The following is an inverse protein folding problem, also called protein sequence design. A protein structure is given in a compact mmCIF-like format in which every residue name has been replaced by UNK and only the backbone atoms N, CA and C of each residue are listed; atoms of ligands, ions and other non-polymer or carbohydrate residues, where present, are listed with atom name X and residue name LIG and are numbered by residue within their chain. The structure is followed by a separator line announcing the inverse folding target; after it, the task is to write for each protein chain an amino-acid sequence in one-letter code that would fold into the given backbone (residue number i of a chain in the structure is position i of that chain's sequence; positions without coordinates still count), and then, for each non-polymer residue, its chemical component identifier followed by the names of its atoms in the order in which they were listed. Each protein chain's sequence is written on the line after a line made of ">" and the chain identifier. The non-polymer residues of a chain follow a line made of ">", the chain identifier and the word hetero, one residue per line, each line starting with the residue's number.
data_IF_808424093254
#
_entry.id   IF_808424093254
#
_cell.length_a   1.000
_cell.length_b   1.000
_cell.length_c   1.000
_cell.angle_alpha   90.00
_cell.angle_beta   90.00
_cell.angle_gamma   90.00
#
_symmetry.space_group_name_H-M   'P 1'
#
loop_
_entity.id
_entity.type
_entity.pdbx_description
1 polymer ?
#
# COMPACT_ATOMS: atom_id res chain seq x y z
N UNK A 1 10.34 -3.09 14.21
CA UNK A 1 9.97 -1.93 13.58
C UNK A 1 8.78 -1.49 14.01
N UNK A 2 8.91 -0.32 14.61
CA UNK A 2 7.40 0.55 15.26
C UNK A 2 7.17 1.64 14.40
N UNK A 3 5.91 1.48 14.19
CA UNK A 3 5.01 1.88 12.58
C UNK A 3 4.43 3.26 13.16
N UNK A 4 4.60 4.55 12.41
CA UNK A 4 3.62 5.52 13.08
C UNK A 4 2.27 4.88 12.69
N UNK A 5 1.21 5.01 13.23
CA UNK A 5 -0.19 5.27 12.97
C UNK A 5 -1.18 6.23 12.59
N UNK A 6 -1.45 6.66 11.54
CA UNK A 6 -2.03 8.00 11.63
C UNK A 6 -3.79 6.61 11.39
N UNK A 7 -4.62 7.41 12.19
CA UNK A 7 -5.95 6.93 12.69
C UNK A 7 -7.25 7.71 12.03
N UNK A 8 -7.81 7.46 11.16
CA UNK A 8 -8.96 8.53 10.29
C UNK A 8 -10.12 8.07 11.13
N UNK A 9 -10.37 6.69 11.14
CA UNK A 9 -11.61 6.15 12.38
C UNK A 9 -11.23 5.20 13.02
N UNK A 10 -11.09 5.96 14.36
CA UNK A 10 -11.25 4.55 15.14
C UNK A 10 -11.97 3.28 15.35
N UNK A 11 -13.10 3.70 14.66
CA UNK A 11 -14.25 2.26 14.81
C UNK A 11 -14.22 1.61 15.77
N UNK A 12 -14.92 0.54 15.91
CA UNK A 12 -15.14 -0.29 17.06
C UNK A 12 -14.47 -1.68 17.04
N UNK A 13 -13.76 -1.95 18.18
CA UNK A 13 -13.57 -3.58 18.09
C UNK A 13 -14.32 -4.48 17.56
N UNK A 14 -15.61 -5.17 17.34
CA UNK A 14 -16.51 -5.98 16.97
C UNK A 14 -16.36 -5.71 14.91
N UNK A 15 -15.83 -4.85 14.60
CA UNK A 15 -15.30 -4.29 12.90
C UNK A 15 -14.44 -4.50 13.03
N UNK A 16 -13.90 -5.11 11.62
CA UNK A 16 -12.52 -5.54 10.74
C UNK A 16 -11.82 -4.60 10.38
N UNK A 17 -10.67 -3.98 10.82
CA UNK A 17 -10.09 -2.61 10.24
C UNK A 17 -9.51 -2.46 9.28
N UNK A 18 -10.05 -1.58 8.58
CA UNK A 18 -9.27 -1.30 7.17
C UNK A 18 -8.00 -0.95 7.27
N UNK A 19 -6.99 -1.03 6.81
CA UNK A 19 -5.43 -0.80 6.68
C UNK A 19 -4.85 -0.48 5.15
N UNK A 20 -4.72 0.98 5.21
CA UNK A 20 -4.18 1.57 4.01
C UNK A 20 -2.90 1.67 4.07
N UNK A 21 -2.07 0.71 3.38
CA UNK A 21 -0.41 1.26 2.80
C UNK A 21 -0.20 2.13 2.04
N UNK A 22 0.65 2.96 2.11
CA UNK A 22 1.20 3.84 1.06
C UNK A 22 2.07 3.59 -0.03
N UNK A 23 1.93 4.34 -1.02
CA UNK A 23 2.60 4.63 -2.32
C UNK A 23 4.28 5.26 -1.97
N UNK A 24 5.50 4.74 -2.29
CA UNK A 24 6.28 5.52 -2.74
C UNK A 24 6.23 6.72 -3.76
N UNK A 25 7.39 7.79 -3.80
CA UNK A 25 7.66 7.90 -2.49
C UNK A 25 7.07 9.11 -1.33
N UNK A 26 5.88 8.85 -1.21
CA UNK A 26 4.97 9.37 -0.30
C UNK A 26 4.89 9.06 0.94
N UNK A 27 3.95 9.70 1.74
CA UNK A 27 3.22 8.62 2.79
C UNK A 27 1.91 8.61 3.45
N UNK A 28 1.72 8.51 4.63
CA UNK A 28 -0.27 8.16 4.57
C UNK A 28 -0.73 9.17 4.06
N UNK A 29 -0.37 10.58 3.84
CA UNK A 29 -0.89 11.84 3.38
C UNK A 29 -1.63 11.40 2.17
N UNK A 30 -1.46 10.58 1.38
CA UNK A 30 -1.69 9.89 0.19
C UNK A 30 -3.17 9.39 -0.04
N UNK A 31 -3.72 8.82 1.03
CA UNK A 31 -4.92 8.22 1.70
C UNK A 31 -5.89 9.14 2.33
N UNK A 32 -5.54 10.73 2.32
CA UNK A 32 -6.29 11.92 3.16
C UNK A 32 -7.88 11.83 2.89
N UNK A 33 -7.92 12.34 1.72
CA UNK A 33 -9.25 12.42 0.88
C UNK A 33 -9.54 10.85 0.85
N UNK A 34 -8.71 10.01 0.27
CA UNK A 34 -9.44 8.84 0.41
C UNK A 34 -10.17 8.18 1.64
N UNK A 35 -9.45 8.39 2.69
CA UNK A 35 -9.84 8.03 3.87
C UNK A 35 -11.23 8.44 4.54
N UNK A 36 -11.10 9.87 4.19
CA UNK A 36 -12.83 10.61 4.36
C UNK A 36 -13.97 10.38 3.82
N UNK A 37 -13.82 9.86 2.21
CA UNK A 37 -14.54 9.03 1.26
C UNK A 37 -15.06 8.04 1.79
N UNK A 38 -13.97 6.72 2.30
CA UNK A 38 -14.52 5.89 2.97
C UNK A 38 -15.26 5.94 3.95
N UNK A 39 -14.91 6.84 4.74
CA UNK A 39 -15.91 6.34 6.15
C UNK A 39 -17.02 7.41 5.83
N UNK A 40 -17.21 8.30 4.85
CA UNK A 40 -18.73 9.30 4.56
C UNK A 40 -19.51 7.67 3.97
N UNK A 41 -18.71 7.20 2.75
CA UNK A 41 -19.55 6.19 2.00
C UNK A 41 -20.09 5.11 2.75
N UNK A 42 -19.25 4.70 3.81
CA UNK A 42 -19.32 3.13 4.49
C UNK A 42 -20.50 3.61 5.56
N UNK A 43 -20.68 4.89 5.93
CA UNK A 43 -21.58 5.51 7.33
C UNK A 43 -23.04 5.48 6.22
N UNK A 44 -23.15 6.28 5.03
CA UNK A 44 -23.93 6.25 4.10
C UNK A 44 -24.96 4.76 3.61
N UNK A 45 -23.98 3.78 3.63
CA UNK A 45 -24.74 2.44 3.31
C UNK A 45 -24.77 1.76 4.93
N UNK A 46 -24.53 2.36 5.98
CA UNK A 46 -24.98 1.20 7.32
C UNK A 46 -24.02 0.33 7.22
N UNK A 47 -22.75 0.60 7.18
CA UNK A 47 -22.08 -0.37 7.14
C UNK A 47 -21.51 -0.63 8.85
N UNK A 48 -20.64 -1.60 9.17
CA UNK A 48 -20.10 -1.42 10.49
C UNK A 48 -19.27 -0.74 10.52
N UNK A 49 -19.07 0.13 11.60
CA UNK A 49 -18.49 1.43 11.76
C UNK A 49 -16.78 0.40 12.53
N UNK A 50 -16.65 0.34 11.32
CA UNK A 50 -15.07 -0.19 11.02
C UNK A 50 -13.64 1.09 11.27
N UNK A 51 -12.60 0.79 12.12
CA UNK A 51 -11.45 1.41 12.25
C UNK A 51 -10.68 1.80 10.53
N UNK A 52 -10.30 2.82 10.13
CA UNK A 52 -9.39 3.36 9.01
C UNK A 52 -7.76 3.95 9.58
N UNK A 53 -7.25 2.54 8.88
CA UNK A 53 -5.90 3.07 9.54
C UNK A 53 -4.99 3.85 8.54
N UNK A 54 -3.89 4.07 8.56
CA UNK A 54 -2.71 4.36 7.43
C UNK A 54 -1.43 4.46 8.06
N UNK A 55 -0.89 3.60 8.19
CA UNK A 55 0.63 3.53 8.88
C UNK A 55 1.68 3.81 8.02
N UNK A 56 2.58 4.06 8.48
CA UNK A 56 3.91 4.72 8.00
C UNK A 56 4.34 3.69 7.48
N UNK A 57 5.04 3.50 6.29
CA UNK A 57 6.53 2.96 6.33
C UNK A 57 7.81 3.41 7.06
N UNK A 58 8.63 2.60 7.34
CA UNK A 58 9.93 3.47 8.12
C UNK A 58 10.37 4.68 6.71
N UNK A 59 10.84 5.47 7.60
CA UNK A 59 11.35 6.73 7.01
C UNK A 59 11.01 7.29 5.99
N UNK A 60 8.96 6.93 6.41
CA UNK A 60 8.01 8.37 5.45
C UNK A 60 7.33 9.07 6.91
N UNK A 61 7.02 10.05 6.20
CA UNK A 61 6.37 10.84 7.41
C UNK A 61 7.50 11.11 8.70
N UNK A 62 6.83 10.53 9.88
CA UNK A 62 7.26 10.48 11.35
C UNK A 62 7.88 9.70 11.78
N UNK A 63 7.73 8.19 10.80
CA UNK A 63 8.22 7.12 11.11
C UNK A 63 9.82 6.74 11.00
N UNK A 64 10.07 5.98 11.94
CA UNK A 64 12.07 6.18 11.50
C UNK A 64 12.45 4.90 11.01
N UNK A 65 13.39 5.85 10.90
CA UNK A 65 14.39 4.33 9.47
C UNK A 65 15.15 3.37 10.50
N UNK A 66 14.95 2.35 10.48
CA UNK A 66 15.11 0.79 11.13
C UNK A 66 16.32 0.93 11.56
N UNK A 67 17.03 0.43 12.34
CA UNK A 67 18.25 0.20 12.79
C UNK A 67 18.65 -1.24 11.59
N UNK A 68 20.55 -1.31 11.87
CA UNK A 68 20.64 -2.44 10.67
C UNK A 68 20.43 -3.62 10.96
N UNK A 69 19.82 -4.06 12.72
CA UNK A 69 19.43 -5.24 12.80
C UNK A 69 18.07 -5.47 12.58
N UNK A 70 17.24 -4.11 12.66
CA UNK A 70 15.69 -4.32 12.08
C UNK A 70 15.10 -4.55 10.58
N UNK A 71 16.27 -4.22 9.82
CA UNK A 71 16.63 -4.05 8.65
C UNK A 71 16.52 -5.36 8.01
N UNK A 72 18.07 -6.32 8.79
CA UNK A 72 18.34 -7.38 8.67
C UNK A 72 19.44 -7.55 7.04
N UNK A 73 19.11 -8.56 6.55
CA UNK A 73 20.42 -9.04 5.83
C UNK A 73 20.53 -8.25 4.09
N UNK A 74 21.52 -7.59 4.27
CA UNK A 74 22.27 -6.82 3.21
C UNK A 74 23.01 -7.44 2.27
N UNK A 75 22.33 -7.72 0.66
CA UNK A 75 22.62 -8.63 -0.15
C UNK A 75 23.84 -8.05 -0.71
N UNK A 76 24.77 -8.57 -1.17
CA UNK A 76 26.34 -7.90 -1.73
C UNK A 76 25.80 -6.85 -3.46
N UNK A 77 25.11 -6.43 -3.42
CA UNK A 77 24.43 -5.17 -3.94
C UNK A 77 23.97 -4.13 -3.26
N UNK A 78 23.41 -4.22 -2.10
CA UNK A 78 23.00 -3.01 -1.14
C UNK A 78 21.41 -3.30 -1.07
N UNK A 79 21.16 -4.23 -1.73
CA UNK A 79 19.42 -4.43 -1.59
C UNK A 79 19.04 -5.14 -0.34
N UNK A 80 17.93 -5.20 0.32
CA UNK A 80 17.17 -5.52 1.61
C UNK A 80 16.69 -6.84 1.40
N UNK A 81 17.47 -7.94 1.87
CA UNK A 81 16.85 -9.14 1.50
C UNK A 81 15.13 -9.87 2.75
N UNK A 82 15.64 -8.87 3.73
CA UNK A 82 14.41 -9.62 4.61
C UNK A 82 13.82 -8.21 5.07
N UNK A 83 13.55 -7.13 4.59
CA UNK A 83 12.80 -5.92 5.42
C UNK A 83 11.91 -5.86 4.81
N UNK A 84 11.42 -6.50 3.24
CA UNK A 84 9.63 -6.13 3.11
C UNK A 84 8.94 -7.04 4.28
N UNK A 85 9.78 -8.50 4.58
CA UNK A 85 8.73 -9.67 5.55
C UNK A 85 9.11 -8.83 6.88
N UNK A 86 10.02 -8.30 7.22
CA UNK A 86 10.01 -7.53 8.61
C UNK A 86 9.38 -6.55 8.95
N UNK A 87 9.02 -5.88 7.78
CA UNK A 87 8.42 -4.18 7.58
C UNK A 87 6.78 -4.90 7.56
N UNK A 88 6.63 -6.50 7.16
CA UNK A 88 4.81 -6.98 7.10
C UNK A 88 4.55 -7.31 8.20
N UNK A 89 5.50 -8.03 8.68
CA UNK A 89 5.52 -8.56 10.56
C UNK A 89 4.77 -7.31 11.18
N UNK A 90 5.95 -5.69 11.05
CA UNK A 90 5.31 -4.91 12.02
C UNK A 90 3.83 -4.40 11.24
N UNK A 91 3.84 -3.92 10.30
CA UNK A 91 2.29 -4.07 10.05
C UNK A 91 1.20 -5.26 10.69
N UNK A 92 1.36 -5.88 10.70
CA UNK A 92 0.39 -7.31 11.58
C UNK A 92 0.28 -7.41 12.81
N UNK A 93 1.67 -7.04 13.41
CA UNK A 93 1.96 -6.76 14.91
C UNK A 93 0.98 -5.95 15.69
N UNK A 94 0.71 -4.86 14.38
CA UNK A 94 0.60 -2.98 14.88
C UNK A 94 -0.94 -3.85 15.26
N UNK A 95 -1.81 -4.12 13.98
CA UNK A 95 -2.93 -5.00 13.83
C UNK A 95 -3.47 -5.78 15.53
N UNK A 96 -2.53 -6.56 15.37
CA UNK A 96 -2.74 -7.84 16.81
C UNK A 96 -2.53 -6.95 18.16
N UNK A 97 -1.73 -5.67 18.34
CA UNK A 97 -1.50 -4.76 19.28
C UNK A 97 -3.02 -4.06 19.64
N UNK A 98 -3.17 -3.60 18.67
CA UNK A 98 -4.51 -3.14 18.94
C UNK A 98 -6.10 -4.30 19.15
N UNK A 99 -5.55 -4.94 19.38
CA UNK A 99 -6.75 -6.30 20.11
C UNK A 99 -7.55 -7.01 18.74
N UNK A 100 -7.08 -6.49 17.49
CA UNK A 100 -7.84 -7.37 16.27
C UNK A 100 -7.05 -8.94 15.72
N UNK A 101 -8.05 -9.55 15.64
CA UNK A 101 -7.76 -11.21 14.54
C UNK A 101 -7.33 -10.86 13.25
N UNK A 102 -8.12 -9.77 12.87
CA UNK A 102 -8.29 -9.98 11.48
C UNK A 102 -8.60 -8.24 11.12
N UNK A 103 -8.07 -8.23 9.66
CA UNK A 103 -8.09 -7.32 8.83
C UNK A 103 -7.85 -6.90 7.66
N UNK A 104 -8.42 -5.93 6.94
CA UNK A 104 -8.43 -5.89 5.70
C UNK A 104 -7.44 -4.73 5.23
N UNK A 105 -6.16 -5.50 4.43
CA UNK A 105 -5.04 -4.60 4.08
C UNK A 105 -5.25 -4.09 2.31
N UNK A 106 -5.19 -2.94 2.39
CA UNK A 106 -5.42 -2.20 0.81
C UNK A 106 -3.23 -1.63 0.66
N UNK A 107 -3.23 -1.71 -0.66
CA UNK A 107 -1.71 -1.63 -0.85
C UNK A 107 -1.77 -1.22 -1.88
N UNK A 108 -1.27 0.28 -2.43
CA UNK A 108 -0.79 0.95 -3.34
C UNK A 108 0.76 1.07 -3.83
N UNK A 109 0.87 0.78 -4.93
CA UNK A 109 2.09 0.39 -5.62
C UNK A 109 2.93 0.14 -4.52
N UNK A 110 3.39 0.29 -4.16
CA UNK A 110 4.84 -0.39 -2.77
C UNK A 110 3.74 -0.71 -1.89
N UNK A 111 2.94 -0.18 -1.38
CA UNK A 111 2.15 -0.77 -0.25
C UNK A 111 1.26 -1.71 -0.46
N UNK A 112 1.50 -1.94 -2.30
CA UNK A 112 0.89 -3.63 -2.52
C UNK A 112 2.09 -4.43 -2.30
N UNK A 113 3.31 -4.61 -2.65
CA UNK A 113 4.09 -5.16 -1.72
C UNK A 113 4.15 -6.32 -0.40
N UNK A 114 3.50 -4.68 0.65
CA UNK A 114 3.31 -5.34 2.00
C UNK A 114 2.41 -6.63 1.76
N UNK A 115 1.26 -5.44 1.08
CA UNK A 115 -0.48 -6.35 1.34
C UNK A 115 0.23 -7.85 0.53
N UNK A 116 0.68 -7.77 -0.37
CA UNK A 116 0.93 -9.52 -0.96
C UNK A 116 1.91 -10.11 -0.10
N UNK A 117 2.78 -9.70 0.87
CA UNK A 117 3.41 -10.49 1.59
C UNK A 117 2.93 -10.95 2.95
N UNK A 118 1.95 -10.08 3.10
CA UNK A 118 1.13 -10.56 4.10
C UNK A 118 0.05 -11.83 3.95
N UNK A 119 -0.12 -11.66 2.92
CA UNK A 119 -0.56 -13.44 1.89
C UNK A 119 0.12 -14.14 2.51
N UNK A 120 1.42 -14.25 2.09
CA UNK A 120 2.72 -15.20 2.16
C UNK A 120 2.60 -15.25 3.54
N UNK A 121 2.98 -14.51 4.46
CA UNK A 121 3.27 -14.93 5.62
C UNK A 121 2.20 -15.03 6.64
N UNK A 122 1.33 -14.46 6.79
CA UNK A 122 0.14 -14.23 7.75
C UNK A 122 -1.36 -13.65 7.00
N UNK A 123 -1.44 -15.67 6.21
CA UNK A 123 -2.71 -15.39 5.59
C UNK A 123 -3.77 -16.01 6.64
N UNK A 124 -3.81 -16.09 7.71
CA UNK A 124 -4.54 -16.06 8.76
C UNK A 124 -5.19 -14.65 9.40
N UNK A 125 -4.04 -13.70 9.40
CA UNK A 125 -4.72 -12.07 9.41
C UNK A 125 -5.64 -11.54 8.35
N UNK A 126 -6.01 -12.18 7.53
CA UNK A 126 -6.43 -11.61 6.54
C UNK A 126 -8.16 -11.61 6.24
N UNK A 127 -8.86 -10.47 6.18
CA UNK A 127 -9.84 -10.74 6.28
C UNK A 127 -10.64 -9.64 4.45
N UNK A 128 -9.57 -9.81 4.19
CA UNK A 128 -9.94 -8.78 2.81
C UNK A 128 -8.52 -8.19 2.17
N UNK A 129 -8.30 -8.19 0.90
CA UNK A 129 -7.31 -7.64 0.02
C UNK A 129 -7.80 -6.69 -1.04
N UNK A 130 -7.05 -5.34 -1.12
CA UNK A 130 -7.13 -4.77 -1.98
C UNK A 130 -5.57 -4.31 -2.57
N UNK A 131 -5.17 -4.68 -3.81
CA UNK A 131 -4.23 -4.02 -4.70
C UNK A 131 -4.25 -2.82 -5.40
N UNK A 132 -4.16 -1.83 -5.61
CA UNK A 132 -4.37 -0.75 -6.27
C UNK A 132 -2.64 -0.37 -6.96
N UNK A 133 -2.78 -0.08 -7.75
CA UNK A 133 -1.59 0.55 -8.97
C UNK A 133 -0.24 -0.41 -8.58
N UNK A 134 -0.53 -1.61 -8.54
CA UNK A 134 1.05 -2.36 -7.93
C UNK A 134 1.29 -3.84 -9.34
N UNK A 135 2.15 -4.47 -8.54
CA UNK A 135 2.19 -5.84 -9.64
C UNK A 135 2.45 -6.73 -7.92
N UNK A 136 2.69 -7.71 -8.50
CA UNK A 136 3.03 -9.26 -7.84
C UNK A 136 4.59 -9.49 -7.63
N UNK A 137 4.99 -9.29 -9.16
CA UNK A 137 6.52 -10.07 -9.57
C UNK A 137 7.73 -8.78 -9.00
N UNK A 138 8.83 -9.26 -9.20
CA UNK A 138 10.29 -8.23 -8.62
C UNK A 138 10.20 -7.57 -9.82
N UNK A 139 10.96 -7.02 -9.78
CA UNK A 139 11.77 -5.75 -10.84
C UNK A 139 12.49 -6.64 -11.40
N UNK A 140 12.13 -6.23 -12.95
CA UNK A 140 13.04 -6.29 -13.88
C UNK A 140 14.75 -6.10 -13.55
N UNK A 141 15.65 -6.86 -14.15
CA UNK A 141 16.82 -5.91 -13.80
C UNK A 141 17.30 -4.63 -13.40
N UNK A 142 17.18 -3.79 -15.28
CA UNK A 142 17.27 -2.51 -15.27
C UNK A 142 16.40 -1.89 -14.48
N UNK A 143 15.46 -2.51 -13.67
CA UNK A 143 14.17 -1.45 -12.93
C UNK A 143 14.63 -1.43 -11.31
N UNK A 144 15.01 -2.58 -11.05
CA UNK A 144 15.99 -2.94 -9.69
C UNK A 144 17.20 -2.08 -9.93
N UNK A 145 17.95 -2.75 -10.50
CA UNK A 145 19.19 -1.25 -10.74
C UNK A 145 19.14 0.32 -10.77
N UNK A 146 17.99 0.71 -11.05
CA UNK A 146 17.59 1.91 -11.04
C UNK A 146 17.64 2.10 -9.61
N UNK A 147 16.70 1.53 -8.77
CA UNK A 147 16.01 1.59 -7.47
C UNK A 147 17.50 1.80 -6.24
N UNK A 148 18.21 0.48 -6.61
CA UNK A 148 19.59 0.69 -6.32
C UNK A 148 20.25 2.00 -6.20
N UNK A 149 20.50 2.30 -7.40
CA UNK A 149 20.93 3.68 -8.07
C UNK A 149 20.40 5.18 -7.39
N UNK A 150 19.40 5.00 -7.22
CA UNK A 150 18.19 6.45 -6.74
C UNK A 150 18.44 6.18 -4.87
N UNK A 151 18.72 5.19 -4.64
CA UNK A 151 19.48 4.62 -2.92
C UNK A 151 20.44 5.41 -2.79
N UNK A 152 21.20 4.79 -3.70
CA UNK A 152 22.96 5.53 -3.55
C UNK A 152 23.00 6.99 -3.63
N UNK A 153 22.20 6.99 -4.65
CA UNK A 153 22.66 8.87 -4.84
C UNK A 153 21.77 9.87 -3.39
N UNK A 154 20.59 9.19 -3.44
CA UNK A 154 19.74 10.06 -1.74
C UNK A 154 20.77 9.97 -0.40
N UNK A 155 20.72 8.95 -0.58
CA UNK A 155 21.53 8.91 0.37
C UNK A 155 23.22 9.37 1.19
N UNK A 156 23.90 9.04 -0.38
CA UNK A 156 25.14 10.11 -0.29
C UNK A 156 25.64 11.15 -0.83
N UNK A 157 24.37 11.74 -1.51
CA UNK A 157 24.21 13.40 -1.89
C UNK A 157 23.28 13.62 -0.88
N UNK A 158 22.80 13.26 0.07
CA UNK A 158 21.48 14.04 0.95
C UNK A 158 20.39 14.69 0.24
N UNK A 159 19.95 14.08 -0.79
CA UNK A 159 18.96 14.77 -1.97
C UNK A 159 18.02 14.56 -1.98
N UNK A 160 16.77 14.87 -2.39
CA UNK A 160 15.72 14.33 -2.96
C UNK A 160 15.51 14.27 -4.30
N UNK A 161 16.63 15.32 -4.92
CA UNK A 161 16.36 15.03 -6.88
C UNK A 161 16.25 13.74 -7.17
N UNK A 162 16.93 12.59 -6.79
CA UNK A 162 16.36 11.53 -7.66
C UNK A 162 15.36 10.87 -8.03
N UNK A 163 14.22 11.76 -6.77
CA UNK A 163 12.62 11.52 -6.90
C UNK A 163 11.61 12.73 -7.19
N UNK A 164 12.05 13.70 -7.78
CA UNK A 164 11.16 14.81 -7.53
C UNK A 164 10.50 14.21 -9.14
N UNK A 165 11.09 13.95 -10.06
CA UNK A 165 9.92 13.18 -11.04
C UNK A 165 8.72 12.91 -11.07
N UNK A 166 8.64 12.27 -9.54
CA UNK A 166 7.31 11.68 -9.30
C UNK A 166 6.26 12.58 -8.79
N UNK A 167 6.89 14.03 -9.13
CA UNK A 167 5.96 15.21 -8.95
C UNK A 167 5.56 16.25 -9.89
N UNK A 168 6.61 15.39 -11.01
CA UNK A 168 6.71 15.95 -12.45
C UNK A 168 5.55 16.00 -13.37
N UNK A 169 4.58 16.12 -13.81
CA UNK A 169 3.54 15.67 -15.43
C UNK A 169 4.77 15.25 -16.12
N UNK A 170 3.97 14.02 -16.63
CA UNK A 170 4.36 13.42 -17.93
C UNK A 170 3.64 13.28 -19.23
N UNK A 171 3.88 13.63 -20.31
CA UNK A 171 2.90 12.98 -21.52
C UNK A 171 1.96 11.87 -21.33
N UNK A 172 1.13 11.98 -21.33
CA UNK A 172 -0.43 10.98 -20.64
C UNK A 172 -0.69 10.97 -20.06
N UNK A 173 -0.37 11.30 -18.73
CA UNK A 173 -0.83 11.65 -17.28
C UNK A 173 -2.13 12.09 -16.89
N UNK A 174 -2.82 11.76 -16.21
CA UNK A 174 -4.39 12.63 -15.88
C UNK A 174 -4.46 13.99 -16.15
N UNK A 175 -5.67 14.31 -16.19
CA UNK A 175 -5.68 15.60 -15.82
C UNK A 175 -5.36 16.42 -14.37
N UNK A 176 -5.77 15.66 -13.34
CA UNK A 176 -5.20 16.39 -11.76
C UNK A 176 -3.59 16.08 -11.78
N UNK A 177 -3.10 14.96 -12.12
CA UNK A 177 -1.53 14.80 -12.30
C UNK A 177 -0.73 15.85 -12.58
N UNK A 178 -1.71 16.56 -14.04
CA UNK A 178 -1.15 17.64 -15.12
C UNK A 178 -1.06 19.10 -14.36
N UNK A 179 -2.09 19.11 -13.32
CA UNK A 179 -2.48 20.32 -12.26
C UNK A 179 -1.51 21.11 -11.92
N UNK A 180 -1.34 22.27 -11.55
CA UNK A 180 -0.31 22.85 -10.95
C UNK A 180 -0.62 22.39 -9.32
N UNK A 181 -1.65 22.43 -8.97
CA UNK A 181 -1.97 21.99 -7.95
C UNK A 181 -1.55 20.20 -7.20
N UNK A 182 -1.83 19.54 -7.95
CA UNK A 182 -0.84 18.09 -7.92
C UNK A 182 0.84 18.44 -7.95
N UNK A 183 1.61 19.01 -8.95
CA UNK A 183 2.62 19.90 -9.14
C UNK A 183 3.41 19.86 -7.09
N UNK A 184 2.24 21.02 -6.94
CA UNK A 184 3.11 21.82 -6.07
C UNK A 184 2.64 20.69 -4.67
N UNK A 185 1.76 19.94 -4.20
CA UNK A 185 1.28 18.66 -3.65
C UNK A 185 2.45 18.06 -3.52
N UNK A 186 2.65 17.35 -4.76
CA UNK A 186 3.49 16.28 -4.47
C UNK A 186 5.03 16.40 -4.27
N UNK A 187 5.52 18.07 -4.75
CA UNK A 187 6.55 18.27 -4.62
C UNK A 187 6.98 18.62 -3.10
N UNK A 188 5.68 19.29 -2.38
CA UNK A 188 5.65 19.59 -0.95
C UNK A 188 5.50 18.15 -0.55
N UNK A 189 4.96 16.86 -0.71
CA UNK A 189 4.77 15.61 0.29
C UNK A 189 6.82 15.14 -0.22
N UNK A 190 7.37 15.81 -1.08
CA UNK A 190 8.38 14.30 -1.36
C UNK A 190 9.68 15.57 -0.83
N UNK A 191 9.85 16.92 -0.88
CA UNK A 191 10.33 17.27 0.23
C UNK A 191 10.73 17.51 1.55
N UNK A 192 9.23 17.17 2.07
CA UNK A 192 9.31 16.81 3.69
C UNK A 192 9.52 15.19 3.30
N UNK A 193 10.15 14.02 2.61
CA UNK A 193 10.65 12.64 3.16
C UNK A 193 12.28 13.22 3.49
N UNK A 194 12.77 12.46 4.03
CA UNK A 194 13.57 12.32 4.75
C UNK A 194 14.73 11.15 3.24
N UNK A 195 15.96 11.90 2.82
CA UNK A 195 17.53 11.14 1.73
C UNK A 195 17.00 9.98 2.53
N UNK A 196 17.60 9.76 3.16
CA UNK A 196 17.75 8.02 3.87
C UNK A 196 16.39 7.41 3.64
N UNK A 197 15.39 7.74 4.29
CA UNK A 197 13.96 6.88 3.88
C UNK A 197 13.63 6.62 2.77
N UNK A 198 13.85 7.55 2.19
CA UNK A 198 13.56 7.31 0.38
C UNK A 198 14.89 5.90 -0.13
N UNK A 199 15.90 5.76 0.59
CA UNK A 199 17.16 5.36 0.21
C UNK A 199 16.58 4.10 0.83
N UNK A 200 16.26 3.87 1.80
CA UNK A 200 15.81 2.47 2.76
C UNK A 200 15.00 1.76 2.12
N UNK A 201 13.81 2.87 1.38
CA UNK A 201 12.42 1.98 0.60
C UNK A 201 12.86 1.82 -0.26
N UNK A 202 13.65 2.08 -1.50
CA UNK A 202 14.16 1.80 -2.30
C UNK A 202 14.97 0.51 -2.27
N UNK A 203 16.01 0.30 -1.22
CA UNK A 203 16.74 -1.23 -1.23
C UNK A 203 15.47 -2.15 -0.88
N UNK A 204 14.64 -1.79 0.01
CA UNK A 204 13.59 -2.86 0.75
C UNK A 204 13.28 -3.41 -0.64
N UNK A 205 12.49 -2.61 -1.54
CA UNK A 205 11.84 -2.49 -2.47
C UNK A 205 12.85 -3.81 -3.83
N UNK A 206 14.19 -3.14 -3.97
CA UNK A 206 14.59 -4.34 -4.38
C UNK A 206 14.88 -5.51 -4.08
N UNK A 207 15.11 -5.50 -3.17
CA UNK A 207 15.59 -6.93 -2.35
C UNK A 207 13.63 -7.89 -2.33
N UNK A 208 12.70 -7.35 -2.79
CA UNK A 208 11.28 -7.80 -2.56
C UNK A 208 11.58 -9.28 -3.23
N UNK A 209 10.64 -10.23 -2.86
CA UNK A 209 11.28 -11.39 -3.44
C UNK A 209 9.74 -11.12 -4.81
N UNK A 210 9.83 -12.08 -5.49
CA UNK A 210 8.69 -12.98 -6.53
C UNK A 210 7.54 -13.18 -5.31
N UNK A 211 6.54 -12.26 -5.65
CA UNK A 211 4.79 -12.84 -4.46
C UNK A 211 3.85 -13.35 -5.92
N UNK A 212 3.89 -13.59 -7.25
CA UNK A 212 3.46 -14.12 -8.09
C UNK A 212 2.35 -15.60 -7.52
N UNK A 213 3.39 -16.09 -7.25
CA UNK A 213 3.23 -17.53 -6.82
C UNK A 213 2.26 -17.70 -5.34
N UNK A 214 1.83 -16.42 -4.89
CA UNK A 214 0.89 -16.53 -3.60
C UNK A 214 -0.64 -16.20 -4.18
N UNK A 215 -0.45 -15.45 -4.93
CA UNK A 215 -2.29 -15.14 -5.94
C UNK A 215 -3.32 -15.86 -5.86
N UNK A 216 -2.76 -17.67 -6.51
CA UNK A 216 -4.08 -18.42 -6.77
C UNK A 216 -4.27 -19.01 -4.79
N UNK A 217 -3.82 -18.37 -3.61
CA UNK A 217 -3.65 -18.82 -2.21
C UNK A 217 -4.91 -17.74 -1.91
N UNK A 218 -5.31 -16.90 -2.31
CA UNK A 218 -5.93 -15.85 -2.03
C UNK A 218 -7.44 -16.59 -1.79
N UNK A 219 -7.89 -16.48 -0.69
CA UNK A 219 -9.10 -16.75 -0.70
C UNK A 219 -10.17 -15.94 0.37
N UNK A 220 -9.54 -14.58 0.75
CA UNK A 220 -10.41 -13.81 1.24
C UNK A 220 -11.13 -12.70 0.15
N UNK A 221 -11.96 -12.00 0.17
CA UNK A 221 -12.53 -11.31 -0.62
C UNK A 221 -11.36 -10.10 -1.32
N UNK A 222 -11.57 -9.74 -2.80
CA UNK A 222 -10.24 -9.35 -3.14
C UNK A 222 -10.88 -8.15 -3.85
N UNK A 223 -9.79 -7.09 -4.09
CA UNK A 223 -10.21 -6.21 -5.15
C UNK A 223 -9.27 -5.46 -5.62
N UNK A 224 -9.17 -5.66 -6.68
CA UNK A 224 -7.88 -4.59 -7.59
C UNK A 224 -8.49 -3.81 -8.59
N UNK A 225 -7.68 -2.59 -8.15
CA UNK A 225 -7.89 -1.51 -8.61
C UNK A 225 -7.03 -0.44 -9.16
N UNK A 226 -7.39 0.45 -10.41
CA UNK A 226 -6.01 0.64 -11.56
C UNK A 226 -6.61 2.13 -12.41
N UNK A 227 -5.34 2.62 -12.06
CA UNK A 227 -5.70 3.94 -13.14
C UNK A 227 -5.98 3.50 -14.71
N UNK A 228 -6.54 3.98 -15.39
CA UNK A 228 -6.97 3.80 -16.82
C UNK A 228 -5.39 4.26 -17.46
N UNK A 229 -4.68 5.24 -17.04
CA UNK A 229 -3.34 5.96 -17.57
C UNK A 229 -1.71 5.24 -16.94
N UNK A 230 -2.22 4.30 -15.70
CA UNK A 230 -1.25 3.53 -14.64
C UNK A 230 -0.55 2.91 -15.79
N UNK A 231 0.92 2.72 -16.32
CA UNK A 231 1.72 2.09 -16.77
C UNK A 231 1.62 0.58 -15.95
N UNK A 232 1.19 0.40 -14.92
CA UNK A 232 1.17 -0.80 -14.39
C UNK A 232 -0.01 -1.67 -15.03
N UNK A 233 -0.91 -1.09 -15.47
CA UNK A 233 -2.32 -1.84 -15.79
C UNK A 233 -2.52 -2.96 -16.66
N UNK A 234 -1.52 -2.98 -17.36
CA UNK A 234 -1.26 -4.04 -18.51
C UNK A 234 -0.62 -5.21 -17.55
N UNK A 235 0.01 -5.23 -16.41
CA UNK A 235 0.49 -6.42 -16.01
C UNK A 235 -0.85 -6.29 -14.77
N UNK A 236 -1.51 -5.33 -14.17
CA UNK A 236 -2.60 -5.95 -13.28
C UNK A 236 -3.68 -6.81 -13.81
N UNK A 237 -4.04 -6.29 -15.08
CA UNK A 237 -4.63 -7.05 -15.95
C UNK A 237 -4.31 -8.33 -16.44
N UNK A 238 -2.64 -8.68 -16.59
CA UNK A 238 -2.13 -10.07 -16.47
C UNK A 238 -2.18 -11.27 -15.23
N UNK A 239 -2.32 -10.12 -13.88
CA UNK A 239 -2.04 -11.14 -12.41
C UNK A 239 -3.61 -12.03 -11.85
N UNK A 240 -4.49 -10.79 -12.53
CA UNK A 240 -5.86 -10.76 -12.01
C UNK A 240 -6.39 -12.11 -12.22
N UNK A 241 -6.27 -12.99 -13.29
CA UNK A 241 -6.67 -14.06 -13.56
C UNK A 241 -6.06 -15.40 -13.21
N UNK A 242 -4.91 -15.11 -12.51
CA UNK A 242 -3.99 -16.37 -11.61
C UNK A 242 -4.64 -16.01 -9.89
N UNK A 243 -5.53 -15.11 -9.59
CA UNK A 243 -6.15 -15.09 -8.42
C UNK A 243 -7.43 -16.03 -8.29
N UNK A 244 -7.34 -17.30 -8.92
CA UNK A 244 -8.33 -17.94 -8.53
C UNK A 244 -8.94 -18.87 -7.39
N UNK A 245 -8.44 -18.41 -6.02
CA UNK A 245 -9.10 -18.74 -4.86
C UNK A 245 -10.10 -17.83 -3.94
N UNK A 246 -10.79 -16.98 -4.90
CA UNK A 246 -11.61 -15.85 -4.90
C UNK A 246 -12.21 -15.13 -5.60
N UNK A 247 -13.31 -14.80 -5.77
CA UNK A 247 -13.73 -13.72 -6.97
C UNK A 247 -13.64 -12.29 -6.61
N UNK A 248 -12.67 -11.72 -8.07
CA UNK A 248 -11.81 -10.47 -7.68
C UNK A 248 -12.68 -9.42 -8.23
N UNK A 249 -12.82 -8.59 -7.34
CA UNK A 249 -13.60 -7.60 -8.19
C UNK A 249 -12.71 -6.24 -8.49
N UNK A 250 -12.88 -6.16 -10.19
CA UNK A 250 -11.56 -5.11 -10.40
C UNK A 250 -12.22 -3.55 -11.18
N UNK A 251 -11.95 -2.81 -10.91
CA UNK A 251 -11.96 -1.30 -10.76
C UNK A 251 -10.97 -0.52 -11.73
N UNK A 252 -11.73 -0.19 -13.28
CA UNK A 252 -10.33 0.45 -14.08
C UNK A 252 -10.93 2.12 -13.51
N UNK A 253 -10.62 2.89 -13.39
CA UNK A 253 -10.67 4.65 -12.87
C UNK A 253 -9.91 5.04 -14.22
N UNK A 254 -10.89 6.02 -15.03
CA UNK A 254 -10.92 6.80 -15.75
C UNK A 254 -10.20 8.36 -15.53
N UNK A 255 -9.07 8.72 -16.32
CA UNK A 255 -8.75 9.81 -16.52
C UNK A 255 -7.76 9.99 -14.75
N UNK A 256 -6.96 8.94 -14.92
CA UNK A 256 -6.02 8.68 -13.30
C UNK A 256 -5.28 7.72 -13.67
N UNK A 257 -4.11 8.28 -13.08
CA UNK A 257 -2.74 7.11 -13.53
C UNK A 257 -2.38 6.74 -12.25
N UNK A 258 -1.33 6.25 -12.04
CA UNK A 258 -0.45 5.52 -10.96
C UNK A 258 -0.88 5.88 -9.37
N UNK A 259 -1.01 7.24 -9.06
CA UNK A 259 -1.44 7.76 -7.41
C UNK A 259 -3.08 7.84 -7.22
N UNK A 260 -3.80 6.48 -7.55
CA UNK A 260 -5.17 6.52 -7.72
C UNK A 260 -5.90 7.32 -6.73
N UNK A 261 -5.59 6.82 -5.53
CA UNK A 261 -6.57 7.23 -4.07
C UNK A 261 -6.08 8.86 -4.04
N UNK A 262 -4.88 9.33 -4.96
CA UNK A 262 -5.13 11.04 -4.93
C UNK A 262 -5.48 11.71 -6.16
N UNK A 263 -5.76 11.16 -7.03
CA UNK A 263 -5.74 11.62 -9.07
C UNK A 263 -7.59 11.12 -8.36
N UNK A 264 -8.23 10.08 -7.98
CA UNK A 264 -9.48 9.81 -7.57
C UNK A 264 -9.82 9.41 -6.68
N UNK A 265 -9.92 9.96 -5.92
CA UNK A 265 -10.01 9.37 -4.15
C UNK A 265 -11.44 8.95 -3.94
N UNK A 266 -12.52 9.58 -4.69
CA UNK A 266 -14.18 9.09 -4.28
C UNK A 266 -14.26 7.71 -5.11
N UNK A 267 -13.45 7.44 -6.51
CA UNK A 267 -13.57 6.38 -6.76
C UNK A 267 -12.57 4.93 -6.44
N UNK A 268 -11.76 5.59 -5.84
CA UNK A 268 -10.95 4.54 -5.19
C UNK A 268 -11.80 4.16 -4.19
N UNK A 269 -12.66 5.04 -2.96
CA UNK A 269 -13.15 4.90 -2.05
C UNK A 269 -14.34 3.83 -1.79
N UNK A 270 -14.94 3.99 -3.08
CA UNK A 270 -16.39 3.52 -3.79
C UNK A 270 -16.08 1.99 -3.69
N UNK A 271 -14.34 1.61 -4.48
CA UNK A 271 -14.07 0.11 -4.64
C UNK A 271 -14.14 -0.45 -3.48
N UNK A 272 -13.04 0.43 -2.32
CA UNK A 272 -12.93 -0.09 -1.21
C UNK A 272 -13.93 -0.22 0.33
N UNK A 273 -14.76 0.61 -0.14
CA UNK A 273 -16.23 0.50 0.51
C UNK A 273 -16.77 -1.08 0.01
N UNK A 274 -16.87 -1.33 -1.09
CA UNK A 274 -17.27 -2.78 -1.71
C UNK A 274 -16.82 -3.51 -1.45
N UNK A 275 -15.35 -3.34 -1.47
CA UNK A 275 -14.66 -4.80 -0.82
C UNK A 275 -15.11 -5.07 0.69
N UNK A 276 -15.33 -4.04 1.40
CA UNK A 276 -15.51 -3.68 2.87
C UNK A 276 -16.76 -4.20 3.27
N UNK A 277 -18.00 -3.84 2.57
CA UNK A 277 -19.33 -4.92 2.32
C UNK A 277 -19.30 -5.80 1.97
N UNK A 278 -18.63 -6.74 0.94
CA UNK A 278 -18.04 -7.74 0.96
C UNK A 278 -17.81 -8.99 2.25
N UNK A 279 -16.44 -8.26 2.92
CA UNK A 279 -15.97 -8.43 3.89
C UNK A 279 -17.20 -9.05 4.88
N UNK A 280 -17.42 -7.79 5.04
CA UNK A 280 -19.08 -8.21 6.32
C UNK A 280 -20.01 -8.97 6.16
N UNK A 281 -20.03 -9.45 5.22
CA UNK A 281 -21.04 -10.52 4.39
C UNK A 281 -20.28 -12.16 4.82
N UNK A 282 -18.78 -11.75 4.43
CA UNK A 282 -18.14 -13.11 4.42
C UNK A 282 -18.14 -14.02 5.77
N UNK A 283 -19.10 -15.22 6.02
CA UNK A 283 -18.52 -16.10 7.23
C UNK A 283 -17.20 -15.98 7.76
N UNK A 284 -16.36 -15.98 7.45
CA UNK A 284 -14.62 -15.29 8.08
C UNK A 284 -14.68 -14.09 9.01
N UNK A 285 -15.54 -13.32 9.25
CA UNK A 285 -15.60 -12.03 10.01
C UNK A 285 -16.47 -12.23 11.04
N UNK A 286 -17.14 -13.83 11.33
CA UNK A 286 -17.60 -13.64 12.10
C UNK A 286 -17.05 -14.44 13.37
N UNK A 287 -15.60 -14.82 12.75
CA UNK A 287 -14.71 -15.80 14.12
C UNK A 287 -14.48 -14.61 15.08
N UNK A 288 -14.31 -12.92 14.80
CA UNK A 288 -14.07 -12.01 15.88
C UNK A 288 -14.26 -12.23 16.99
N UNK A 289 -15.28 -13.14 17.92
CA UNK A 289 -15.01 -13.33 19.51
C UNK A 289 -14.46 -14.39 19.93
N UNK A 290 -13.06 -13.72 20.22
CA UNK A 290 -11.94 -15.02 21.16
C UNK A 290 -12.82 -14.49 22.63
N UNK A 291 -13.64 -15.94 23.13
CA UNK A 291 -14.15 -15.93 24.53
C UNK A 291 -13.04 -15.75 25.75
N UNK A 292 -13.01 -14.65 26.26
CA UNK A 292 -12.24 -14.51 27.56
C UNK A 292 -12.74 -15.50 28.91
#
# INVERSE_FOLDING_TARGET
>A
MELKNTVYRAGSRDATPLVLVHAFPVDHRMWDDCALWIARLADERGLPNFAIWAPEMPGAGDCAIPSAEETGTVNADGSYADALSRLTDSYVELVRRAGFSKAVFVGLSMGGYVAMDVVRRHPDILAGLALCDTQPGPDAPQARANRLKIATLCEQGNTLEPVMHFALPQPGDSAFKRSPACVALFTRWIHEQSPAGIAWRQRMAAGRPDLTGQLPGITVPAAVVCGALDPSLATMRGFVPLMTGTRVATTQIEDCGHFSAVEQPAAVARALVDLMQRVAQSPAAHDTAIAH
#
